data_IF_387198794738
#
_entry.id   IF_387198794738
#
_cell.length_a   1.000
_cell.length_b   1.000
_cell.length_c   1.000
_cell.angle_alpha   90.00
_cell.angle_beta   90.00
_cell.angle_gamma   90.00
#
_symmetry.space_group_name_H-M   'P 1'
#
loop_
_entity.id
_entity.type
_entity.pdbx_description
1 polymer ?
#
# COMPACT_ATOMS: atom_id res chain seq x y z
N UNK A 1 -16.64 43.58 8.21
CA UNK A 1 -17.66 42.68 8.29
C UNK A 1 -17.18 42.06 7.04
N UNK A 2 -16.03 41.30 7.32
CA UNK A 2 -15.22 40.16 6.21
C UNK A 2 -16.40 39.14 5.49
N UNK A 3 -16.39 39.24 4.64
CA UNK A 3 -16.90 37.71 3.95
C UNK A 3 -16.49 36.78 3.79
N UNK A 4 -16.66 35.96 4.61
CA UNK A 4 -15.81 34.57 4.71
C UNK A 4 -15.99 34.01 2.69
N UNK A 5 -14.81 34.42 2.49
CA UNK A 5 -15.17 33.53 0.64
C UNK A 5 -15.00 31.72 1.26
N UNK A 6 -16.04 31.48 0.56
CA UNK A 6 -16.66 30.08 1.14
C UNK A 6 -16.09 29.23 0.13
N UNK A 7 -14.64 29.30 0.38
CA UNK A 7 -13.75 28.77 -0.90
C UNK A 7 -13.19 27.26 -0.12
N UNK A 8 -14.07 26.10 -0.37
CA UNK A 8 -13.44 24.42 0.70
C UNK A 8 -11.44 24.58 0.26
N UNK A 9 -11.18 24.73 1.13
CA UNK A 9 -9.28 24.85 1.05
C UNK A 9 -9.44 23.21 0.79
N UNK A 10 -8.53 23.85 -0.51
CA UNK A 10 -8.11 22.53 -1.88
C UNK A 10 -7.55 21.54 -0.83
N UNK A 11 -6.56 21.36 0.29
CA UNK A 11 -5.97 20.82 1.08
C UNK A 11 -6.88 19.82 1.54
N UNK A 12 -8.09 20.28 2.27
CA UNK A 12 -9.30 19.98 3.02
C UNK A 12 -9.77 18.97 1.83
N UNK A 13 -10.44 19.58 0.81
CA UNK A 13 -11.04 18.81 -0.43
C UNK A 13 -9.88 17.45 -0.42
N UNK A 14 -9.18 17.33 -0.83
CA UNK A 14 -8.32 16.40 -0.91
C UNK A 14 -8.23 15.12 -0.06
N UNK A 15 -8.04 16.12 0.85
CA UNK A 15 -8.41 14.89 2.39
C UNK A 15 -9.32 14.04 2.77
N UNK A 16 -10.51 14.81 2.45
CA UNK A 16 -11.67 14.34 2.34
C UNK A 16 -11.96 13.42 1.42
N UNK A 17 -11.43 13.65 -0.13
CA UNK A 17 -11.61 12.65 -1.02
C UNK A 17 -10.45 11.36 -0.67
N UNK A 18 -9.52 11.32 -0.52
CA UNK A 18 -8.73 10.40 0.25
C UNK A 18 -9.05 9.50 1.40
N UNK A 19 -10.08 10.11 2.06
CA UNK A 19 -10.44 9.94 3.43
C UNK A 19 -11.84 9.01 2.84
N UNK A 20 -12.22 9.47 1.75
CA UNK A 20 -13.66 8.24 1.04
C UNK A 20 -12.96 7.06 0.00
N UNK A 21 -11.92 7.46 -0.57
CA UNK A 21 -11.35 6.31 -1.28
C UNK A 21 -10.40 5.20 -0.42
N UNK A 22 -10.17 5.43 0.92
CA UNK A 22 -9.09 4.65 1.79
C UNK A 22 -10.41 3.91 2.19
N UNK A 23 -11.22 4.33 2.43
CA UNK A 23 -12.86 3.35 3.06
C UNK A 23 -13.31 2.87 1.89
N UNK A 24 -13.35 2.80 0.85
CA UNK A 24 -13.62 2.15 -0.17
C UNK A 24 -12.82 0.68 -0.52
N UNK A 25 -11.34 1.20 -0.64
CA UNK A 25 -10.31 0.16 -0.75
C UNK A 25 -10.21 -0.45 0.68
N UNK A 26 -10.35 -0.29 1.76
CA UNK A 26 -10.19 -1.15 3.00
C UNK A 26 -11.64 -1.97 2.92
N UNK A 27 -12.84 -1.56 2.49
CA UNK A 27 -14.27 -2.43 1.95
C UNK A 27 -13.42 -3.90 1.08
N UNK A 28 -12.67 -3.66 0.02
CA UNK A 28 -12.20 -4.27 -0.82
C UNK A 28 -11.00 -5.22 -0.52
N UNK A 29 -10.23 -4.64 0.91
CA UNK A 29 -8.86 -5.47 1.43
C UNK A 29 -9.44 -6.53 2.13
N UNK A 30 -10.97 -6.26 2.49
CA UNK A 30 -11.67 -7.27 3.71
C UNK A 30 -11.73 -8.99 3.09
N UNK A 31 -11.54 -8.65 1.39
CA UNK A 31 -12.13 -10.10 0.83
C UNK A 31 -10.98 -11.36 0.75
N UNK A 32 -10.88 -12.23 0.62
CA UNK A 32 -10.23 -13.44 0.73
C UNK A 32 -8.94 -12.83 -0.04
N UNK A 33 -8.04 -13.19 0.44
CA UNK A 33 -6.12 -13.39 -0.50
C UNK A 33 -5.91 -14.50 -0.07
N UNK A 34 -5.97 -16.20 -1.14
CA UNK A 34 -5.63 -16.90 -1.12
C UNK A 34 -6.80 -17.81 -0.24
N UNK A 35 -8.00 -17.51 -0.46
CA UNK A 35 -8.94 -18.39 0.61
C UNK A 35 -8.87 -17.95 2.14
N UNK A 36 -7.66 -16.95 2.73
CA UNK A 36 -7.72 -16.48 3.94
C UNK A 36 -7.57 -14.84 3.99
N UNK A 37 -8.59 -14.23 5.40
CA UNK A 37 -8.75 -12.76 5.29
C UNK A 37 -7.20 -12.75 6.28
N UNK A 38 -6.59 -11.50 5.38
CA UNK A 38 -5.33 -11.20 5.92
C UNK A 38 -5.60 -9.64 6.91
N UNK A 39 -4.74 -9.65 7.30
CA UNK A 39 -5.21 -7.51 8.56
C UNK A 39 -4.81 -6.85 7.23
N UNK A 40 -4.97 -5.64 7.38
CA UNK A 40 -4.44 -4.40 6.79
C UNK A 40 -3.39 -4.29 6.61
N UNK A 41 -2.74 -4.07 7.69
CA UNK A 41 -0.84 -4.31 7.49
C UNK A 41 -0.37 -5.49 6.77
N UNK A 42 -0.85 -6.71 7.07
CA UNK A 42 -0.76 -7.88 6.18
C UNK A 42 -0.66 -7.78 4.73
N UNK A 43 -1.73 -7.45 4.30
CA UNK A 43 -1.82 -7.08 2.85
C UNK A 43 -1.13 -5.94 2.56
N UNK A 44 -1.30 -4.59 2.98
CA UNK A 44 -0.38 -3.62 2.86
C UNK A 44 1.16 -3.90 2.58
N UNK A 45 1.81 -4.65 3.57
CA UNK A 45 2.97 -5.40 3.65
C UNK A 45 2.98 -6.05 2.40
N UNK A 46 2.66 -7.04 1.48
CA UNK A 46 2.64 -8.03 0.65
C UNK A 46 2.58 -6.87 -0.56
N UNK A 47 1.75 -5.54 -0.69
CA UNK A 47 1.74 -4.90 -1.31
C UNK A 47 2.98 -4.20 -1.98
N UNK A 48 3.62 -3.77 -1.21
CA UNK A 48 4.63 -2.69 -0.92
C UNK A 48 6.06 -3.72 -1.30
N UNK A 49 5.82 -4.93 -0.77
CA UNK A 49 6.88 -6.33 -0.85
C UNK A 49 6.98 -6.16 -2.75
N UNK A 50 5.70 -6.34 -3.17
CA UNK A 50 5.53 -6.60 -4.76
C UNK A 50 5.98 -5.76 -5.35
N UNK A 51 5.99 -3.76 -4.79
CA UNK A 51 6.47 -2.60 -5.49
C UNK A 51 8.41 -2.67 -5.26
N UNK A 52 8.37 -3.43 -4.82
CA UNK A 52 9.63 -3.31 -4.27
C UNK A 52 10.01 -5.02 -4.74
N UNK A 53 11.00 -5.35 -5.59
CA UNK A 53 11.66 -6.52 -5.96
C UNK A 53 12.92 -7.04 -5.54
N UNK A 54 13.71 -6.09 -5.04
CA UNK A 54 14.84 -6.05 -4.25
C UNK A 54 15.03 -6.38 -2.70
N UNK A 55 13.67 -6.55 -2.13
CA UNK A 55 13.04 -6.47 -0.77
C UNK A 55 13.32 -5.44 -0.27
N UNK A 56 12.76 -5.18 1.20
CA UNK A 56 12.93 -4.56 2.02
C UNK A 56 13.24 -4.77 3.71
N UNK A 57 14.25 -4.19 4.20
CA UNK A 57 14.53 -4.71 5.04
C UNK A 57 13.06 -4.40 6.19
N UNK A 58 13.16 -4.88 7.74
CA UNK A 58 11.94 -5.11 8.64
C UNK A 58 12.26 -3.31 9.17
N UNK A 59 12.88 -2.69 9.50
CA UNK A 59 13.17 -0.90 9.42
C UNK A 59 12.55 -0.16 8.43
N UNK A 60 12.76 -0.65 6.95
CA UNK A 60 12.15 0.38 6.04
C UNK A 60 10.33 -0.49 6.57
N UNK A 61 10.11 -1.79 6.07
CA UNK A 61 8.50 -1.87 6.16
C UNK A 61 8.08 -1.16 7.57
N UNK A 62 8.75 -1.39 8.82
CA UNK A 62 7.82 -0.68 9.81
C UNK A 62 7.48 1.29 9.38
N UNK A 63 8.38 1.46 8.82
CA UNK A 63 8.46 3.07 8.69
C UNK A 63 7.85 3.25 7.27
N UNK A 64 6.92 2.26 6.35
CA UNK A 64 5.94 2.44 5.83
C UNK A 64 4.79 1.86 6.14
N UNK A 65 4.17 0.85 6.93
CA UNK A 65 3.29 0.49 8.14
C UNK A 65 2.79 1.18 8.98
N UNK A 66 4.26 2.09 9.57
CA UNK A 66 3.52 2.92 10.49
C UNK A 66 3.31 2.23 12.07
N UNK A 67 3.90 1.16 12.26
CA UNK A 67 4.45 0.10 12.87
C UNK A 67 5.62 0.26 13.57
N UNK A 68 5.31 -0.51 14.94
CA UNK A 68 6.79 -0.98 16.00
C UNK A 68 7.57 -2.11 15.27
N UNK A 69 8.81 -2.11 15.22
CA UNK A 69 9.89 -3.28 15.07
C UNK A 69 9.30 -3.89 15.55
N UNK A 70 8.52 -4.71 16.52
CA UNK A 70 8.44 -5.57 17.06
C UNK A 70 6.84 -5.99 16.37
N UNK A 71 6.22 -5.32 16.19
CA UNK A 71 4.45 -5.85 15.03
C UNK A 71 5.14 -5.96 13.47
N UNK A 72 6.49 -5.35 13.43
CA UNK A 72 6.57 -5.99 11.85
C UNK A 72 7.33 -7.42 12.30
N UNK A 73 7.95 -7.65 12.89
CA UNK A 73 8.43 -9.06 13.18
C UNK A 73 7.43 -10.05 13.33
N UNK A 74 6.05 -9.89 14.15
CA UNK A 74 5.09 -10.78 14.36
C UNK A 74 4.50 -10.52 12.78
N UNK A 75 4.07 -9.68 12.35
CA UNK A 75 3.71 -9.53 11.06
C UNK A 75 4.45 -10.38 10.12
N UNK A 76 5.72 -10.02 9.67
CA UNK A 76 6.74 -11.06 8.63
C UNK A 76 6.43 -12.70 9.10
N UNK A 77 6.57 -12.82 10.81
CA UNK A 77 6.43 -14.08 11.02
C UNK A 77 5.63 -15.00 10.58
N UNK A 78 4.14 -14.71 11.10
CA UNK A 78 2.95 -14.55 10.04
C UNK A 78 3.09 -15.36 8.63
N UNK A 79 3.41 -13.79 7.76
CA UNK A 79 3.72 -14.02 6.22
C UNK A 79 4.47 -14.98 5.75
N UNK A 80 5.42 -15.20 6.91
CA UNK A 80 6.14 -16.58 6.08
C UNK A 80 6.11 -17.87 6.67
N UNK A 81 5.10 -17.89 7.87
CA UNK A 81 4.46 -19.37 8.24
C UNK A 81 3.66 -19.72 7.29
N UNK A 82 2.77 -18.32 6.65
CA UNK A 82 1.77 -18.88 5.51
C UNK A 82 2.38 -18.90 4.04
N UNK A 83 3.40 -19.11 3.67
CA UNK A 83 4.66 -18.96 2.60
C UNK A 83 4.70 -17.52 1.88
N UNK A 84 3.89 -16.14 1.75
CA UNK A 84 4.25 -15.41 1.47
C UNK A 84 4.93 -14.62 1.02
N UNK A 85 5.80 -14.43 2.46
CA UNK A 85 7.13 -14.09 2.33
C UNK A 85 8.68 -15.02 2.62
N UNK A 86 9.50 -14.60 1.91
CA UNK A 86 10.86 -14.95 2.42
C UNK A 86 11.95 -14.29 2.92
N UNK A 87 12.64 -14.37 3.88
CA UNK A 87 13.62 -13.71 4.30
C UNK A 87 15.21 -14.11 3.56
N UNK A 88 15.82 -12.97 3.47
CA UNK A 88 17.34 -13.28 2.57
C UNK A 88 18.01 -12.53 2.94
N UNK A 89 19.50 -12.65 2.55
CA UNK A 89 20.59 -11.48 2.76
C UNK A 89 20.56 -10.38 2.69
N UNK A 90 20.80 -9.43 3.11
CA UNK A 90 20.69 -8.22 2.36
C UNK A 90 21.83 -8.21 1.35
N UNK A 91 21.72 -8.29 0.16
CA UNK A 91 23.09 -7.89 -1.51
C UNK A 91 23.97 -6.53 -0.60
N UNK A 92 23.49 -5.32 -0.32
CA UNK A 92 24.05 -4.58 0.07
C UNK A 92 25.25 -4.20 1.61
N UNK A 93 24.04 -5.07 2.18
CA UNK A 93 24.82 -5.42 3.63
C UNK A 93 24.72 -6.88 4.10
N UNK A 94 25.26 -7.83 4.46
CA UNK A 94 25.30 -9.18 4.55
C UNK A 94 25.01 -9.10 6.24
N UNK A 95 25.47 -8.32 7.00
CA UNK A 95 24.90 -7.80 8.21
C UNK A 95 23.38 -7.79 8.75
N UNK A 96 22.67 -7.53 7.69
CA UNK A 96 20.90 -7.11 7.56
C UNK A 96 20.37 -8.05 6.91
N UNK A 97 19.30 -8.57 6.62
CA UNK A 97 17.76 -9.22 6.11
C UNK A 97 17.07 -8.38 5.22
N UNK A 98 16.66 -8.61 4.33
CA UNK A 98 15.68 -8.57 3.44
C UNK A 98 14.76 -9.49 3.36
N UNK A 99 13.21 -8.76 3.56
CA UNK A 99 11.72 -9.61 3.48
C UNK A 99 11.14 -9.34 1.98
N UNK A 100 11.24 -10.44 1.01
CA UNK A 100 10.90 -10.38 -0.18
C UNK A 100 9.57 -11.36 -0.45
N UNK A 101 8.66 -11.10 -1.59
CA UNK A 101 7.58 -11.86 -1.85
C UNK A 101 8.36 -13.10 -2.08
N UNK A 102 7.23 -13.92 -1.85
CA UNK A 102 7.72 -15.55 -3.07
C UNK A 102 7.03 -15.44 -3.75
N UNK A 103 8.06 -16.21 -4.80
CA UNK A 103 7.39 -16.37 -5.91
C UNK A 103 5.46 -16.42 -6.57
N UNK A 104 5.26 -17.66 -5.47
CA UNK A 104 3.60 -17.56 -5.71
C UNK A 104 2.74 -16.59 -5.37
N UNK A 105 3.26 -15.86 -4.21
CA UNK A 105 3.01 -15.14 -3.71
C UNK A 105 2.32 -13.07 -4.64
N UNK A 106 3.55 -13.31 -5.66
CA UNK A 106 3.53 -12.11 -6.61
C UNK A 106 2.47 -12.38 -7.77
N UNK A 107 2.37 -13.49 -8.23
CA UNK A 107 1.08 -13.38 -8.84
C UNK A 107 -0.29 -13.23 -7.83
N UNK A 108 -0.14 -13.31 -7.00
CA UNK A 108 -1.66 -13.67 -6.37
C UNK A 108 -1.71 -11.97 -6.10
N UNK A 109 -0.76 -11.14 -5.29
CA UNK A 109 -0.92 -9.77 -4.98
C UNK A 109 -1.23 -8.97 -6.35
N UNK A 110 -0.55 -9.60 -7.91
CA UNK A 110 -0.79 -8.88 -8.82
C UNK A 110 -2.05 -9.47 -9.48
N UNK A 111 -2.72 -10.65 -8.92
CA UNK A 111 -4.08 -11.08 -9.58
C UNK A 111 -5.09 -10.11 -8.46
N UNK A 112 -4.60 -10.03 -7.00
CA UNK A 112 -5.69 -9.41 -6.25
C UNK A 112 -6.14 -7.86 -6.45
N UNK A 113 -4.68 -7.09 -6.59
CA UNK A 113 -4.38 -5.50 -7.20
C UNK A 113 -5.40 -5.67 -8.59
N UNK A 114 -5.33 -6.47 -9.00
CA UNK A 114 -6.01 -6.03 -10.20
C UNK A 114 -7.48 -6.60 -10.45
N UNK A 115 -8.26 -7.46 -9.31
CA UNK A 115 -9.36 -7.73 -9.26
C UNK A 115 -10.17 -6.56 -8.29
N UNK A 116 -9.20 -6.12 -7.17
CA UNK A 116 -9.75 -5.04 -6.47
C UNK A 116 -9.64 -3.33 -7.51
N UNK A 117 -8.47 -3.03 -8.47
CA UNK A 117 -8.62 -2.18 -9.27
C UNK A 117 -9.86 -1.98 -10.06
N UNK A 118 -10.50 -3.08 -10.98
CA UNK A 118 -11.78 -3.72 -11.67
C UNK A 118 -13.00 -3.10 -10.54
N UNK A 119 -13.09 -3.57 -9.11
CA UNK A 119 -14.40 -3.21 -8.37
C UNK A 119 -14.57 -1.54 -8.41
N UNK A 120 -13.37 -1.38 -8.17
CA UNK A 120 -12.86 0.24 -7.94
C UNK A 120 -13.00 1.24 -8.97
N UNK A 121 -12.77 0.57 -10.08
CA UNK A 121 -12.68 1.30 -11.41
C UNK A 121 -13.95 2.27 -11.83
N UNK A 122 -15.31 1.66 -11.27
CA UNK A 122 -16.45 3.02 -11.87
C UNK A 122 -16.50 4.21 -10.93
N UNK A 123 -15.84 3.98 -9.73
CA UNK A 123 -15.95 5.36 -9.07
C UNK A 123 -14.55 6.47 -9.62
N UNK A 124 -14.22 6.16 -11.07
CA UNK A 124 -12.96 6.68 -11.76
C UNK A 124 -13.89 6.95 -13.25
N UNK A 125 -14.81 6.41 -13.15
CA UNK A 125 -15.81 6.51 -14.25
C UNK A 125 -15.57 8.28 -15.09
N UNK A 126 -15.53 8.94 -14.55
CA UNK A 126 -15.83 10.06 -14.81
C UNK A 126 -14.21 10.90 -15.18
N UNK A 127 -13.09 10.81 -14.96
CA UNK A 127 -11.87 10.71 -15.52
C UNK A 127 -11.44 10.19 -16.63
N UNK A 128 -10.87 10.74 -17.20
CA UNK A 128 -10.03 10.08 -18.58
C UNK A 128 -8.61 9.63 -17.93
N UNK A 129 -8.37 8.56 -18.64
CA UNK A 129 -6.77 7.87 -18.86
C UNK A 129 -5.98 9.06 -18.25
N UNK A 130 -5.71 10.35 -19.17
CA UNK A 130 -4.76 10.96 -18.91
C UNK A 130 -5.10 11.26 -17.51
N UNK A 131 -6.24 12.24 -16.94
CA UNK A 131 -6.61 12.49 -15.81
C UNK A 131 -6.18 11.59 -14.76
N UNK A 132 -6.17 10.14 -14.98
CA UNK A 132 -6.16 8.99 -13.94
C UNK A 132 -4.24 8.94 -13.83
N UNK A 133 -3.78 8.96 -14.91
CA UNK A 133 -2.40 8.95 -15.15
C UNK A 133 -1.85 10.37 -14.09
N UNK A 134 -2.50 11.27 -14.41
CA UNK A 134 -2.10 13.11 -13.56
C UNK A 134 -2.45 12.76 -12.25
N UNK A 135 -3.95 12.28 -11.71
CA UNK A 135 -4.17 12.17 -10.63
C UNK A 135 -2.70 11.04 -9.72
N UNK A 136 -2.18 9.69 -10.49
CA UNK A 136 -1.21 8.91 -9.79
C UNK A 136 -0.28 10.07 -9.51
N UNK A 137 0.73 9.92 -10.15
CA UNK A 137 1.18 11.10 -10.13
C UNK A 137 1.64 12.01 -9.07
N UNK A 138 0.32 12.34 -9.29
CA UNK A 138 0.28 13.80 -8.44
C UNK A 138 -0.16 13.29 -6.78
N UNK A 139 -0.70 12.04 -6.49
CA UNK A 139 -0.50 11.74 -5.24
C UNK A 139 0.84 10.62 -4.65
N UNK A 140 1.77 10.49 -5.66
CA UNK A 140 3.15 9.60 -5.45
C UNK A 140 4.11 10.94 -4.99
N UNK A 141 3.73 12.07 -5.72
CA UNK A 141 4.48 13.36 -4.89
C UNK A 141 4.06 13.66 -3.73
N UNK A 142 2.97 13.55 -3.01
CA UNK A 142 2.22 13.65 -2.07
C UNK A 142 2.77 12.41 -0.70
N UNK A 143 2.92 11.74 -1.65
CA UNK A 143 3.14 10.63 -0.63
C UNK A 143 4.55 10.39 -0.65
N UNK A 144 5.87 10.66 -1.63
CA UNK A 144 7.44 10.61 -1.29
C UNK A 144 7.89 11.33 -1.21
N UNK A 145 7.44 12.76 -0.88
CA UNK A 145 8.09 13.62 -0.56
C UNK A 145 8.24 14.15 1.39
N UNK A 146 7.78 12.90 1.52
CA UNK A 146 7.96 13.44 3.37
C UNK A 146 9.67 12.76 3.36
N UNK A 147 10.09 12.88 3.30
CA UNK A 147 11.91 12.89 3.35
C UNK A 147 12.49 14.34 3.32
N UNK A 148 12.25 15.03 4.22
CA UNK A 148 13.52 15.68 4.60
C UNK A 148 13.82 15.76 6.59
#
# INVERSE_FOLDING_TARGET
MSAADGRVDPVRAVLGAVAALSRALSLEQRRPFEGRVLTGSQLSALFFLARTPSGLTPGRLAELLTVSAGAVTQLVDALRADGHVDIRVNPADARSRIIVLSCASRDEVEHFEGATAERLRPRFAALTPAELTTLADLMNRVTLETKE
#
